data_IF_404465261606
#
_entry.id   IF_404465261606
#
_cell.length_a   1.000
_cell.length_b   1.000
_cell.length_c   1.000
_cell.angle_alpha   90.00
_cell.angle_beta   90.00
_cell.angle_gamma   90.00
#
_symmetry.space_group_name_H-M   'P 1'
#
loop_
_entity.id
_entity.type
_entity.pdbx_description
1 polymer ?
#
# COMPACT_ATOMS: atom_id res chain seq x y z
N UNK A 1 -11.46 19.98 4.17
CA UNK A 1 -10.91 18.43 4.97
C UNK A 1 -11.98 17.25 4.73
N UNK A 2 -13.25 17.61 3.87
CA UNK A 2 -14.14 16.75 3.07
C UNK A 2 -13.86 16.53 1.67
N UNK A 3 -12.84 17.61 1.00
CA UNK A 3 -12.58 17.33 -0.07
C UNK A 3 -11.18 16.27 -0.24
N UNK A 4 -10.39 16.79 0.08
CA UNK A 4 -9.58 15.54 0.34
C UNK A 4 -9.72 14.16 0.46
N UNK A 5 -10.76 13.66 1.12
CA UNK A 5 -11.22 12.15 1.58
C UNK A 5 -12.15 11.56 0.26
N UNK A 6 -12.79 13.18 -0.50
CA UNK A 6 -13.15 12.77 -1.67
C UNK A 6 -12.41 12.20 -3.01
N UNK A 7 -10.99 12.75 -3.15
CA UNK A 7 -9.86 12.42 -4.05
C UNK A 7 -9.33 11.06 -3.43
N UNK A 8 -8.81 11.09 -2.20
CA UNK A 8 -8.28 10.00 -1.30
C UNK A 8 -9.28 8.68 -1.96
N UNK A 9 -10.73 8.48 -1.82
CA UNK A 9 -11.52 7.65 -2.20
C UNK A 9 -11.15 6.82 -3.75
N UNK A 10 -10.92 7.79 -4.69
CA UNK A 10 -10.22 7.61 -6.03
C UNK A 10 -9.24 6.43 -6.04
N UNK A 11 -8.23 7.62 -5.33
CA UNK A 11 -6.54 6.48 -5.12
C UNK A 11 -6.89 5.50 -4.58
N UNK A 12 -7.67 5.38 -3.53
CA UNK A 12 -7.39 4.26 -2.31
C UNK A 12 -8.13 3.24 -2.94
N UNK A 13 -8.89 3.40 -4.29
CA UNK A 13 -9.54 1.85 -5.38
C UNK A 13 -8.39 1.47 -5.48
N UNK A 14 -7.84 2.47 -6.62
CA UNK A 14 -6.77 1.95 -7.21
C UNK A 14 -5.89 1.01 -6.34
N UNK A 15 -5.05 1.42 -5.01
CA UNK A 15 -4.31 0.51 -4.04
C UNK A 15 -4.90 -0.35 -3.87
N UNK A 16 -6.18 -0.99 -3.59
CA UNK A 16 -6.82 -2.49 -3.14
C UNK A 16 -6.63 -3.04 -3.91
N UNK A 17 -6.87 -2.71 -5.69
CA UNK A 17 -6.88 -4.01 -6.28
C UNK A 17 -5.49 -4.48 -6.39
N UNK A 18 -4.50 -3.30 -6.58
CA UNK A 18 -3.36 -3.35 -5.98
C UNK A 18 -2.36 -4.37 -5.42
N UNK A 19 -3.29 -4.61 -4.23
CA UNK A 19 -3.23 -5.18 -3.13
C UNK A 19 -3.52 -6.57 -3.21
N UNK A 20 -4.72 -7.18 -3.74
CA UNK A 20 -5.56 -8.15 -4.37
C UNK A 20 -4.11 -9.16 -5.46
N UNK A 21 -4.00 -8.64 -6.04
CA UNK A 21 -2.71 -9.26 -7.39
C UNK A 21 -1.80 -10.17 -6.65
N UNK A 22 -1.25 -9.33 -6.03
CA UNK A 22 0.08 -10.64 -5.24
C UNK A 22 -0.67 -11.70 -4.16
N UNK A 23 -1.86 -11.03 -3.52
CA UNK A 23 -2.44 -12.45 -2.66
C UNK A 23 -2.74 -13.45 -3.86
N UNK A 24 -3.42 -13.16 -4.90
CA UNK A 24 -4.20 -13.73 -5.53
C UNK A 24 -2.68 -14.70 -6.38
N UNK A 25 -1.77 -14.03 -6.77
CA UNK A 25 -0.03 -14.70 -7.00
C UNK A 25 0.66 -15.64 -6.11
N UNK A 26 0.01 -15.36 -4.91
CA UNK A 26 0.65 -16.57 -4.10
C UNK A 26 -0.06 -17.71 -3.75
N UNK A 27 -1.57 -17.55 -3.88
CA UNK A 27 -2.34 -18.50 -3.97
C UNK A 27 -2.02 -19.53 -4.91
N UNK A 28 -2.26 -18.72 -6.18
CA UNK A 28 -1.51 -19.41 -7.62
C UNK A 28 -0.54 -20.45 -7.49
N UNK A 29 0.46 -20.17 -6.78
CA UNK A 29 1.75 -20.60 -6.77
C UNK A 29 3.09 -19.78 -7.44
N UNK A 30 2.35 -18.41 -7.94
CA UNK A 30 3.45 -17.55 -8.59
C UNK A 30 4.53 -16.99 -7.82
N UNK A 31 4.29 -16.69 -6.62
CA UNK A 31 4.93 -15.79 -5.93
C UNK A 31 5.13 -16.23 -4.52
N UNK A 32 6.03 -15.96 -4.18
CA UNK A 32 6.75 -16.25 -2.40
C UNK A 32 6.05 -16.18 -1.21
N UNK A 33 5.52 -16.92 -0.45
CA UNK A 33 4.83 -16.48 0.86
C UNK A 33 5.79 -15.11 1.84
N UNK A 34 6.71 -14.67 1.19
CA UNK A 34 7.09 -13.66 1.75
C UNK A 34 6.48 -12.23 0.99
N UNK A 35 5.93 -12.01 -0.13
CA UNK A 35 5.28 -11.41 -0.65
C UNK A 35 3.85 -10.92 0.08
N UNK A 36 3.28 -12.10 1.07
CA UNK A 36 2.19 -11.75 1.87
C UNK A 36 2.49 -10.39 2.96
N UNK A 37 4.11 -10.77 3.32
CA UNK A 37 4.49 -10.21 4.25
C UNK A 37 5.14 -8.40 3.71
N UNK A 38 5.73 -8.35 2.45
CA UNK A 38 5.77 -7.16 1.76
C UNK A 38 4.77 -6.35 1.05
N UNK A 39 3.37 -7.35 0.95
CA UNK A 39 2.02 -6.90 1.02
C UNK A 39 1.42 -5.68 2.04
N UNK A 40 1.48 -6.67 3.36
CA UNK A 40 0.93 -6.31 4.50
C UNK A 40 1.60 -5.14 4.98
N UNK A 41 2.87 -5.17 5.18
CA UNK A 41 3.58 -3.66 4.74
C UNK A 41 3.47 -2.23 4.12
N UNK A 42 3.34 -2.85 2.97
CA UNK A 42 2.70 -1.79 1.76
C UNK A 42 1.52 -0.90 2.30
N UNK A 43 0.26 -2.42 2.44
CA UNK A 43 -0.83 -1.48 3.12
C UNK A 43 -0.82 -0.78 4.13
N UNK A 44 -0.13 -1.25 4.98
CA UNK A 44 0.50 -0.27 6.60
C UNK A 44 0.96 0.95 6.24
N UNK A 45 2.07 1.29 5.17
CA UNK A 45 2.41 2.58 5.11
C UNK A 45 1.49 2.93 4.40
N UNK A 46 0.89 2.70 3.17
CA UNK A 46 -0.49 3.43 2.60
C UNK A 46 -1.81 4.13 3.85
N UNK A 47 -1.81 2.97 4.32
CA UNK A 47 -2.96 3.67 5.30
C UNK A 47 -2.63 4.80 6.27
N UNK A 48 -1.26 4.32 6.90
CA UNK A 48 -0.61 5.53 7.57
C UNK A 48 -0.52 6.94 6.73
N UNK A 49 -0.10 7.12 5.64
CA UNK A 49 -0.19 8.25 4.81
C UNK A 49 -1.48 8.97 4.42
N UNK A 50 -2.68 7.98 4.51
CA UNK A 50 -3.68 8.34 4.11
C UNK A 50 -4.54 9.18 5.31
N UNK A 51 -4.26 8.16 7.20
CA UNK A 51 -5.21 8.55 7.72
C UNK A 51 -4.07 9.49 9.12
N UNK A 52 -2.81 9.48 9.03
CA UNK A 52 -1.87 10.07 9.87
C UNK A 52 -1.43 11.50 9.33
N UNK A 53 -1.55 12.78 9.98
CA UNK A 53 -1.46 13.70 10.19
C UNK A 53 0.26 14.19 10.76
N UNK A 54 0.90 12.80 10.97
CA UNK A 54 2.30 13.25 11.76
C UNK A 54 3.25 12.89 10.13
N UNK A 55 3.95 14.17 9.95
CA UNK A 55 4.75 14.43 8.72
C UNK A 55 6.16 13.08 9.10
N UNK A 56 6.15 12.98 10.14
CA UNK A 56 7.45 11.83 10.05
C UNK A 56 6.95 10.28 9.28
N UNK A 57 5.85 9.99 9.98
CA UNK A 57 4.98 8.55 10.01
C UNK A 57 4.90 8.89 8.38
N UNK A 58 3.89 9.77 7.39
CA UNK A 58 4.03 9.98 6.30
C UNK A 58 5.86 9.86 5.46
N UNK A 59 6.07 10.21 5.98
CA UNK A 59 7.75 10.76 4.87
C UNK A 59 8.42 8.99 4.97
N UNK A 60 8.10 8.09 5.65
CA UNK A 60 8.36 6.76 6.22
C UNK A 60 7.45 5.96 5.44
N UNK A 61 6.14 5.82 5.67
CA UNK A 61 5.77 5.51 4.53
C UNK A 61 5.59 5.86 2.57
N UNK A 62 6.17 7.01 2.72
CA UNK A 62 6.61 7.49 1.44
C UNK A 62 7.30 6.41 1.16
N UNK A 63 8.39 6.23 1.74
CA UNK A 63 10.07 5.56 1.81
C UNK A 63 9.60 4.00 1.32
N UNK A 64 8.90 3.56 2.10
CA UNK A 64 8.40 2.67 2.06
C UNK A 64 7.65 1.94 0.69
N UNK A 65 6.53 3.03 0.38
CA UNK A 65 6.30 2.85 -1.17
C UNK A 65 7.13 2.44 -2.25
N UNK A 66 7.89 3.73 -2.04
CA UNK A 66 8.70 3.85 -3.41
C UNK A 66 9.60 2.52 -3.16
N UNK A 67 10.08 1.94 -1.89
CA UNK A 67 10.87 0.75 -2.08
C UNK A 67 9.94 -0.71 -2.51
N UNK A 68 8.78 -0.58 -2.25
CA UNK A 68 8.19 -1.58 -2.76
C UNK A 68 7.81 -1.78 -4.39
N UNK A 69 7.86 -0.32 -4.92
CA UNK A 69 7.81 -0.57 -6.85
C UNK A 69 9.21 -1.01 -7.04
N UNK A 70 10.13 -0.94 -6.50
CA UNK A 70 11.59 -1.25 -7.07
C UNK A 70 12.22 -2.86 -6.57
N UNK A 71 11.55 -3.45 -5.54
CA UNK A 71 11.51 -4.81 -5.04
C UNK A 71 10.60 -5.52 -6.01
N UNK A 72 9.14 -5.58 -6.61
CA UNK A 72 8.47 -6.29 -7.59
C UNK A 72 9.57 -6.12 -8.75
#
# INVERSE_FOLDING_TARGET
>A
MWEKFKNIHHMFHVAVVFIFFPIAGVISGDYPLLTLLWTAIFIGAYYTILLSNHKMFQQISWLILLVYIFYS
#
